data_IF_139003498448
#
_entry.id   IF_139003498448
#
_cell.length_a   1.000
_cell.length_b   1.000
_cell.length_c   1.000
_cell.angle_alpha   90.00
_cell.angle_beta   90.00
_cell.angle_gamma   90.00
#
_symmetry.space_group_name_H-M   'P 1'
#
loop_
_entity.id
_entity.type
_entity.pdbx_description
1 polymer ?
#
# COMPACT_ATOMS: atom_id res chain seq x y z
N UNK A 1 11.22 -12.79 20.90
CA UNK A 1 10.04 -13.27 21.60
C UNK A 1 9.56 -13.28 23.03
N UNK A 2 9.39 -11.82 22.86
CA UNK A 2 9.03 -11.08 24.44
C UNK A 2 7.61 -10.71 24.66
N UNK A 3 6.76 -10.72 23.58
CA UNK A 3 5.50 -9.85 23.80
C UNK A 3 4.38 -10.95 24.77
N UNK A 4 4.35 -11.85 24.48
CA UNK A 4 3.51 -12.86 25.30
C UNK A 4 3.89 -13.36 27.06
N UNK A 5 5.02 -13.13 27.04
CA UNK A 5 5.90 -12.51 28.38
C UNK A 5 4.57 -11.37 29.61
N UNK A 6 4.55 -10.33 28.39
CA UNK A 6 3.89 -8.84 28.99
C UNK A 6 2.22 -8.84 28.29
N UNK A 7 1.83 -10.04 28.66
CA UNK A 7 0.30 -9.55 28.55
C UNK A 7 -0.15 -9.08 30.32
N UNK A 8 0.39 -8.13 30.46
CA UNK A 8 -0.10 -7.17 31.37
C UNK A 8 -1.65 -7.10 31.67
N UNK A 9 -2.39 -7.69 32.33
CA UNK A 9 -3.43 -6.87 33.41
C UNK A 9 -3.78 -5.56 32.96
N UNK A 10 -3.65 -4.77 31.82
CA UNK A 10 -4.04 -3.88 32.20
C UNK A 10 -5.49 -3.18 33.28
N UNK A 11 -4.67 -3.16 34.58
CA UNK A 11 -5.01 -3.06 35.72
C UNK A 11 -6.42 -3.20 36.25
N UNK A 12 -6.80 -4.54 35.61
CA UNK A 12 -7.91 -5.58 35.95
C UNK A 12 -8.32 -6.11 37.10
N UNK A 13 -6.31 -6.60 37.42
CA UNK A 13 -6.38 -7.69 38.75
C UNK A 13 -7.05 -9.00 38.15
N UNK A 14 -6.62 -9.55 36.72
CA UNK A 14 -6.85 -10.84 36.58
C UNK A 14 -5.97 -11.65 35.82
N UNK A 15 -5.36 -13.02 36.65
CA UNK A 15 -4.89 -13.77 35.97
C UNK A 15 -4.91 -14.87 35.06
N UNK A 16 -4.37 -15.00 34.17
CA UNK A 16 -4.43 -15.64 32.86
C UNK A 16 -4.33 -17.31 33.50
N UNK A 17 -5.30 -17.92 34.51
CA UNK A 17 -4.92 -19.05 35.11
C UNK A 17 -4.46 -20.25 34.05
N UNK A 18 -5.76 -20.56 32.96
CA UNK A 18 -5.26 -21.50 32.08
C UNK A 18 -5.34 -21.20 30.51
N UNK A 19 -4.81 -21.70 29.01
CA UNK A 19 -5.80 -21.52 27.86
C UNK A 19 -5.72 -22.89 27.77
N UNK A 20 -7.21 -23.30 27.77
CA UNK A 20 -7.67 -24.71 27.05
C UNK A 20 -7.32 -25.14 25.96
N UNK A 21 -7.02 -24.43 24.87
CA UNK A 21 -7.43 -24.95 23.57
C UNK A 21 -6.73 -23.00 23.22
N UNK A 22 -5.81 -23.09 21.78
CA UNK A 22 -5.28 -22.14 21.36
C UNK A 22 -5.39 -22.28 20.07
N UNK A 23 -5.57 -22.36 18.71
CA UNK A 23 -5.55 -22.15 17.89
C UNK A 23 -5.01 -20.99 16.95
N UNK A 24 -3.46 -21.03 16.65
CA UNK A 24 -2.82 -20.11 15.94
C UNK A 24 -2.87 -19.93 14.57
N UNK A 25 -3.19 -19.39 13.74
CA UNK A 25 -3.63 -19.25 12.41
C UNK A 25 -2.56 -17.93 11.77
N UNK A 26 -1.27 -18.88 11.51
CA UNK A 26 -0.05 -17.61 10.50
C UNK A 26 -0.49 -18.55 9.04
N UNK A 27 -0.81 -16.56 8.57
CA UNK A 27 -0.99 -17.04 6.90
C UNK A 27 0.45 -17.06 6.31
N UNK A 28 1.16 -17.59 5.61
CA UNK A 28 2.15 -17.04 4.51
C UNK A 28 2.10 -15.81 4.42
N UNK A 29 2.20 -14.45 4.47
CA UNK A 29 2.50 -13.65 3.55
C UNK A 29 3.68 -13.73 2.56
N UNK A 30 3.19 -14.05 1.44
CA UNK A 30 3.90 -13.36 0.00
C UNK A 30 3.67 -11.62 -0.25
N UNK A 31 4.77 -11.22 0.25
CA UNK A 31 4.93 -9.88 -0.56
C UNK A 31 4.41 -9.98 -1.76
N UNK A 32 3.81 -8.98 -2.69
CA UNK A 32 3.23 -8.35 -4.22
C UNK A 32 4.57 -9.10 -4.67
N UNK A 33 4.65 -10.18 -5.27
CA UNK A 33 5.90 -10.55 -5.97
C UNK A 33 6.96 -9.28 -6.69
N UNK A 34 7.88 -8.95 -5.64
CA UNK A 34 9.21 -8.09 -6.02
C UNK A 34 9.28 -7.77 -7.63
N UNK A 35 8.78 -6.68 -7.68
CA UNK A 35 9.45 -6.39 -9.72
C UNK A 35 8.35 -5.47 -10.39
N UNK A 36 6.98 -5.62 -10.58
CA UNK A 36 5.96 -5.18 -11.24
C UNK A 36 5.47 -3.80 -10.80
N UNK A 37 6.21 -2.85 -11.11
CA UNK A 37 5.23 -1.63 -11.16
C UNK A 37 4.98 -0.92 -12.42
N UNK A 38 4.83 -1.49 -13.24
CA UNK A 38 4.51 -1.12 -14.48
C UNK A 38 3.07 -1.41 -14.51
N UNK A 39 2.49 -1.62 -16.10
CA UNK A 39 0.95 -1.55 -15.98
C UNK A 39 1.18 -3.19 -16.51
N UNK A 40 -0.21 -3.42 -15.16
CA UNK A 40 -0.85 -4.99 -15.69
C UNK A 40 -2.10 -4.79 -15.43
N UNK A 41 -3.10 -5.18 -16.80
CA UNK A 41 -4.46 -5.35 -16.86
C UNK A 41 -4.98 -6.13 -15.28
N UNK A 42 -5.99 -5.10 -15.23
CA UNK A 42 -7.06 -5.48 -14.35
C UNK A 42 -7.58 -6.95 -14.59
N UNK A 43 -8.05 -8.06 -13.63
CA UNK A 43 -8.87 -8.91 -13.40
C UNK A 43 -10.37 -8.18 -14.16
N UNK A 44 -10.87 -9.29 -14.87
CA UNK A 44 -11.87 -8.64 -15.87
C UNK A 44 -13.21 -8.36 -14.60
N UNK A 45 -13.34 -8.97 -13.51
CA UNK A 45 -14.24 -8.69 -12.28
C UNK A 45 -14.10 -7.22 -12.06
N UNK A 46 -12.76 -6.69 -11.96
CA UNK A 46 -12.52 -5.66 -11.27
C UNK A 46 -12.47 -4.68 -12.46
N UNK A 47 -12.27 -5.07 -13.79
CA UNK A 47 -12.67 -3.90 -14.54
C UNK A 47 -14.39 -3.74 -14.44
N UNK A 48 -14.76 -4.58 -14.79
CA UNK A 48 -16.33 -4.33 -14.72
C UNK A 48 -16.89 -3.54 -13.63
N UNK A 49 -16.83 -3.42 -12.63
CA UNK A 49 -17.31 -2.61 -11.65
C UNK A 49 -16.61 -1.28 -11.80
N UNK A 50 -15.71 -0.95 -12.62
CA UNK A 50 -15.33 0.65 -12.88
C UNK A 50 -14.64 1.18 -11.50
N UNK A 51 -14.44 0.82 -10.97
CA UNK A 51 -14.61 1.28 -9.33
C UNK A 51 -12.76 2.19 -8.87
N UNK A 52 -12.19 1.35 -9.79
CA UNK A 52 -10.51 0.92 -10.01
C UNK A 52 -9.78 2.31 -11.54
N UNK A 53 -9.30 3.27 -11.01
CA UNK A 53 -8.87 3.94 -12.25
C UNK A 53 -7.41 3.15 -12.52
N UNK A 54 -7.28 2.58 -13.25
CA UNK A 54 -5.77 1.96 -13.86
C UNK A 54 -4.76 2.34 -14.75
N UNK A 55 -4.05 3.26 -14.29
CA UNK A 55 -3.12 4.16 -14.69
C UNK A 55 -2.44 3.19 -16.02
N UNK A 56 -2.19 3.27 -17.44
CA UNK A 56 -1.06 2.42 -18.06
C UNK A 56 0.01 3.38 -18.25
N UNK A 57 0.67 2.47 -17.40
CA UNK A 57 2.37 2.99 -17.59
C UNK A 57 3.23 2.35 -17.71
N UNK A 58 4.41 2.66 -18.29
CA UNK A 58 5.56 1.70 -18.96
C UNK A 58 6.64 2.25 -18.41
N UNK A 59 6.92 2.47 -16.65
CA UNK A 59 7.97 2.57 -15.86
C UNK A 59 7.35 1.91 -14.96
N UNK A 60 8.40 2.20 -14.10
CA UNK A 60 8.21 1.83 -12.42
C UNK A 60 7.74 2.53 -11.41
N UNK A 61 7.27 3.81 -11.59
CA UNK A 61 6.42 4.57 -10.77
C UNK A 61 4.86 4.88 -10.68
N UNK A 62 4.73 3.80 -10.83
CA UNK A 62 2.78 3.44 -10.38
C UNK A 62 2.60 4.08 -9.36
N UNK A 63 3.29 3.81 -8.15
CA UNK A 63 2.86 4.25 -7.08
C UNK A 63 2.92 5.59 -7.15
N UNK A 64 4.15 6.52 -7.81
CA UNK A 64 3.50 8.14 -7.84
C UNK A 64 2.85 8.58 -8.49
N UNK A 65 2.08 7.56 -9.73
CA UNK A 65 1.43 8.47 -10.27
C UNK A 65 -0.51 7.89 -9.69
N UNK A 66 -0.29 6.67 -9.02
CA UNK A 66 -1.84 6.44 -8.76
C UNK A 66 -1.42 7.73 -7.28
N UNK A 67 -0.66 8.03 -6.75
CA UNK A 67 -0.70 9.24 -5.44
C UNK A 67 -0.96 10.35 -6.57
N UNK A 68 -0.37 10.92 -7.01
CA UNK A 68 -0.95 11.88 -8.24
C UNK A 68 -2.39 11.90 -8.98
N UNK A 69 -2.79 10.47 -9.33
CA UNK A 69 -4.02 10.85 -9.33
C UNK A 69 -5.39 10.89 -8.79
N UNK A 70 -4.87 10.53 -7.31
CA UNK A 70 -5.79 10.46 -6.38
C UNK A 70 -5.77 11.89 -5.62
N UNK A 71 -5.03 12.69 -5.98
CA UNK A 71 -4.75 14.38 -5.34
C UNK A 71 -5.24 15.65 -6.99
N UNK A 72 -4.98 14.42 -7.85
CA UNK A 72 -5.67 15.35 -8.97
C UNK A 72 -6.47 14.85 -9.92
N UNK A 73 -8.21 14.21 -9.36
CA UNK A 73 -8.81 13.52 -9.97
C UNK A 73 -9.66 13.94 -10.62
N UNK A 74 -9.61 13.16 -12.09
CA UNK A 74 -10.27 13.74 -13.32
C UNK A 74 -11.20 12.38 -13.88
N UNK A 75 -12.29 12.91 -14.52
CA UNK A 75 -13.14 11.80 -15.23
C UNK A 75 -13.39 11.92 -16.86
N UNK A 76 -12.39 12.21 -17.06
CA UNK A 76 -11.78 12.16 -18.58
C UNK A 76 -10.14 11.13 -18.97
N UNK A 77 -10.77 10.46 -19.88
CA UNK A 77 -9.49 9.09 -19.56
C UNK A 77 -8.47 9.42 -18.44
N UNK A 78 -9.27 8.99 -17.24
CA UNK A 78 -8.45 8.42 -16.07
C UNK A 78 -7.53 7.28 -16.27
N UNK A 79 -7.72 6.63 -17.12
CA UNK A 79 -6.44 5.53 -17.17
C UNK A 79 -5.36 5.98 -17.83
N UNK A 80 -5.04 7.59 -18.48
CA UNK A 80 -3.86 8.12 -18.92
C UNK A 80 -3.06 8.39 -18.60
N UNK A 81 -1.82 8.72 -18.43
CA UNK A 81 -0.84 9.45 -17.25
C UNK A 81 -0.94 10.73 -17.51
N UNK A 82 -1.26 11.29 -18.71
CA UNK A 82 -1.24 12.65 -19.50
C UNK A 82 -1.87 13.40 -19.11
N UNK A 83 -3.45 12.50 -18.41
CA UNK A 83 -4.47 13.62 -17.99
C UNK A 83 -4.17 13.92 -16.51
N UNK A 84 -2.84 13.83 -16.15
CA UNK A 84 -3.19 14.29 -14.74
C UNK A 84 -1.25 15.12 -14.93
N UNK A 85 -0.72 16.03 -14.39
CA UNK A 85 0.17 16.59 -14.08
C UNK A 85 1.38 15.57 -13.63
N UNK A 86 2.57 15.64 -13.90
CA UNK A 86 3.70 15.25 -14.24
C UNK A 86 4.19 14.72 -12.33
N UNK A 87 4.35 13.77 -11.56
CA UNK A 87 4.39 13.47 -10.66
C UNK A 87 5.69 14.13 -10.04
N UNK A 88 6.53 14.56 -10.67
CA UNK A 88 7.79 15.53 -10.41
C UNK A 88 7.27 16.86 -9.94
N UNK A 89 6.57 17.41 -10.64
CA UNK A 89 6.32 19.13 -10.29
C UNK A 89 5.59 19.01 -8.80
N UNK A 90 4.84 17.55 -8.29
CA UNK A 90 4.07 17.53 -7.19
C UNK A 90 4.11 16.95 -5.66
N UNK A 91 5.40 15.79 -6.43
CA UNK A 91 5.36 14.97 -5.57
C UNK A 91 7.14 15.21 -5.43
N UNK A 92 7.59 15.48 -3.66
CA UNK A 92 8.79 14.81 -3.58
C UNK A 92 9.37 13.37 -2.91
N UNK A 93 10.00 12.82 -4.07
CA UNK A 93 10.22 11.05 -4.06
C UNK A 93 11.51 11.00 -3.70
N UNK A 94 12.58 12.03 -4.05
CA UNK A 94 14.27 11.98 -4.29
C UNK A 94 14.93 10.91 -2.80
N UNK A 95 15.31 10.00 -2.94
CA UNK A 95 16.11 9.22 -1.96
C UNK A 95 15.17 7.98 -1.69
N UNK A 96 14.40 7.52 -2.24
CA UNK A 96 13.38 6.48 -2.41
C UNK A 96 13.82 5.64 -3.18
N UNK A 97 13.96 4.53 -3.01
CA UNK A 97 13.84 2.79 -4.03
C UNK A 97 12.78 2.38 -4.41
N UNK A 98 12.78 2.52 -5.75
CA UNK A 98 11.30 2.12 -6.49
C UNK A 98 11.20 0.48 -6.74
N UNK A 99 10.06 0.34 -6.59
CA UNK A 99 9.18 -1.04 -5.70
C UNK A 99 9.34 -0.52 -4.39
N UNK A 100 8.85 0.63 -3.78
CA UNK A 100 8.18 0.97 -2.82
C UNK A 100 8.00 -0.09 -1.55
N UNK A 101 8.33 -0.22 -0.38
CA UNK A 101 7.87 -1.13 0.52
C UNK A 101 7.27 -0.14 1.48
N UNK A 102 6.09 -1.19 2.20
CA UNK A 102 5.39 -0.81 3.49
C UNK A 102 5.95 0.74 4.27
N UNK A 103 7.43 -0.07 4.31
CA UNK A 103 8.31 0.87 5.42
C UNK A 103 8.73 2.26 4.94
N UNK A 104 8.58 2.49 3.67
CA UNK A 104 9.13 3.56 3.02
C UNK A 104 8.00 4.21 2.83
N UNK A 105 6.76 4.47 3.26
CA UNK A 105 5.62 4.79 3.08
C UNK A 105 5.61 6.49 4.38
N UNK A 106 6.16 6.09 5.60
CA UNK A 106 6.49 7.26 6.49
C UNK A 106 6.92 7.78 6.18
N UNK A 107 8.09 7.37 5.39
CA UNK A 107 9.02 8.46 5.12
C UNK A 107 8.47 9.57 3.65
N UNK A 108 8.25 9.00 3.19
CA UNK A 108 7.15 9.59 2.05
C UNK A 108 6.52 10.43 2.81
N UNK A 109 5.39 9.67 3.41
CA UNK A 109 4.55 10.81 4.09
C UNK A 109 5.41 12.00 4.95
N UNK A 110 6.36 11.84 5.58
CA UNK A 110 7.35 13.15 6.37
C UNK A 110 7.47 14.29 5.16
N UNK A 111 7.98 13.72 4.23
CA UNK A 111 8.26 14.57 3.10
C UNK A 111 7.46 14.85 1.93
N UNK A 112 5.96 14.85 1.96
CA UNK A 112 5.11 15.46 1.65
C UNK A 112 3.87 16.35 2.32
N UNK A 113 3.58 15.66 4.01
CA UNK A 113 3.21 16.95 4.58
C UNK A 113 4.23 18.22 4.75
#
# INVERSE_FOLDING_TARGET
>A
MTKLEEFNEEGSGWSLGEIINLAVNINSYEPLKEGLSTFESLPDSIKAKKAVVNISNNDVYCFLRSVTAALHPTNVNANQPSSYPHFRDILKYHGLKFLIELKDFPKFKDMNE
#
